data_IF_441816789209
#
_entry.id   IF_441816789209
#
_cell.length_a   1.000
_cell.length_b   1.000
_cell.length_c   1.000
_cell.angle_alpha   90.00
_cell.angle_beta   90.00
_cell.angle_gamma   90.00
#
_symmetry.space_group_name_H-M   'P 1'
#
loop_
_entity.id
_entity.type
_entity.pdbx_description
1 polymer ?
#
# COMPACT_ATOMS: atom_id res chain seq x y z
N UNK A 1 2.76 -18.34 -15.35
CA UNK A 1 2.41 -17.14 -15.72
C UNK A 1 2.59 -16.10 -14.27
N UNK A 2 3.85 -15.35 -14.41
CA UNK A 2 4.06 -14.55 -13.17
C UNK A 2 2.73 -13.58 -12.84
N UNK A 3 1.84 -13.82 -11.64
CA UNK A 3 0.69 -11.99 -11.78
C UNK A 3 1.18 -11.77 -11.46
N UNK A 4 0.72 -10.35 -11.68
CA UNK A 4 1.67 -9.02 -11.97
C UNK A 4 0.56 -8.65 -10.59
N UNK A 5 1.01 -8.22 -9.36
CA UNK A 5 0.28 -8.31 -8.18
C UNK A 5 0.32 -6.48 -7.78
N UNK A 6 -0.57 -6.26 -7.71
CA UNK A 6 -0.36 -4.20 -6.88
C UNK A 6 -0.56 -4.14 -5.57
N UNK A 7 0.21 -3.57 -4.66
CA UNK A 7 -0.09 -3.80 -2.95
C UNK A 7 -0.58 -2.42 -3.31
N UNK A 8 -1.82 -2.32 -2.18
CA UNK A 8 -1.87 -0.87 -1.60
C UNK A 8 -2.05 -1.13 0.08
N UNK A 9 -1.15 -0.18 0.26
CA UNK A 9 -0.61 -0.31 1.52
C UNK A 9 -1.37 1.05 2.55
N UNK A 10 -2.71 1.07 3.22
CA UNK A 10 -3.11 2.02 4.31
C UNK A 10 -2.59 2.16 5.21
N UNK A 11 -1.94 3.24 6.39
CA UNK A 11 -1.16 3.43 6.88
C UNK A 11 -1.20 4.49 7.60
N UNK A 12 -0.17 4.21 8.83
CA UNK A 12 0.36 5.64 10.21
C UNK A 12 1.64 5.56 10.60
N UNK A 13 2.61 5.10 10.89
CA UNK A 13 3.55 4.67 11.48
C UNK A 13 4.91 4.08 10.56
N UNK A 14 5.66 4.61 9.77
CA UNK A 14 7.03 4.07 9.04
C UNK A 14 7.56 2.73 9.44
N UNK A 15 8.08 2.48 10.34
CA UNK A 15 8.81 1.46 10.67
C UNK A 15 7.96 -0.01 10.45
N UNK A 16 6.77 -0.20 10.46
CA UNK A 16 6.33 -1.45 9.60
C UNK A 16 5.96 -1.81 8.52
N UNK A 17 5.97 -0.48 7.54
CA UNK A 17 5.79 -0.53 6.24
C UNK A 17 7.58 -1.23 5.63
N UNK A 18 8.21 -0.98 6.39
CA UNK A 18 9.20 -1.33 5.33
C UNK A 18 9.54 -3.06 5.22
N UNK A 19 9.26 -3.64 6.61
CA UNK A 19 9.42 -5.19 6.73
C UNK A 19 8.02 -5.36 5.84
N UNK A 20 7.22 -4.55 5.32
CA UNK A 20 5.89 -5.39 4.93
C UNK A 20 6.31 -5.20 3.31
N UNK A 21 7.32 -4.32 3.29
CA UNK A 21 7.85 -4.42 1.54
C UNK A 21 8.45 -5.22 1.53
N UNK A 22 9.75 -5.36 2.33
CA UNK A 22 10.95 -6.33 2.14
C UNK A 22 9.67 -7.62 1.84
N UNK A 23 9.02 -8.12 2.79
CA UNK A 23 8.41 -9.36 2.42
C UNK A 23 7.83 -9.36 1.35
N UNK A 24 6.98 -8.65 0.34
CA UNK A 24 6.04 -8.10 -0.20
C UNK A 24 6.77 -8.75 -1.77
N UNK A 25 8.24 -7.97 -1.86
CA UNK A 25 9.32 -8.11 -2.75
C UNK A 25 9.94 -8.96 -3.09
N UNK A 26 10.47 -9.77 -1.46
CA UNK A 26 10.80 -11.14 -1.59
C UNK A 26 9.90 -11.96 -1.75
N UNK A 27 8.63 -12.48 -2.32
CA UNK A 27 7.67 -13.08 -2.52
C UNK A 27 7.60 -12.89 -4.41
N UNK A 28 8.15 -11.90 -5.11
CA UNK A 28 8.46 -12.52 -6.06
C UNK A 28 7.62 -12.22 -7.27
N UNK A 29 6.09 -12.27 -6.40
CA UNK A 29 4.65 -11.57 -7.41
C UNK A 29 4.67 -9.98 -7.36
N UNK A 30 4.94 -9.19 -6.72
CA UNK A 30 4.54 -8.33 -6.84
C UNK A 30 5.44 -7.50 -7.71
N UNK A 31 4.45 -6.66 -8.17
CA UNK A 31 5.04 -5.77 -9.82
C UNK A 31 4.88 -4.21 -9.29
N UNK A 32 4.20 -3.59 -8.14
CA UNK A 32 3.81 -2.65 -7.56
C UNK A 32 3.69 -2.13 -6.17
N UNK A 33 3.77 -1.34 -5.63
CA UNK A 33 3.76 -0.94 -4.19
C UNK A 33 3.33 0.48 -3.82
N UNK A 34 2.40 0.66 -3.70
CA UNK A 34 1.72 1.82 -3.24
C UNK A 34 0.91 1.98 -1.91
N UNK A 35 2.15 3.13 -1.31
CA UNK A 35 1.94 3.44 0.59
C UNK A 35 0.67 4.51 0.54
N UNK A 36 -0.03 4.55 1.25
CA UNK A 36 -1.09 5.39 1.67
C UNK A 36 -1.31 6.22 3.40
N UNK A 37 -0.05 7.10 2.88
CA UNK A 37 0.49 7.70 4.38
C UNK A 37 0.03 9.32 4.74
N UNK A 38 -0.50 9.50 5.82
CA UNK A 38 -0.86 10.62 6.06
C UNK A 38 -0.15 11.89 6.48
N UNK A 39 1.58 11.06 6.35
CA UNK A 39 2.38 11.93 6.44
C UNK A 39 3.67 11.93 5.83
N UNK A 40 4.75 12.50 5.43
CA UNK A 40 5.98 12.20 4.82
C UNK A 40 6.76 11.12 4.95
N UNK A 41 6.50 9.94 4.21
CA UNK A 41 7.28 8.73 4.76
C UNK A 41 8.29 8.27 3.48
N UNK A 42 9.32 7.76 3.88
CA UNK A 42 10.47 7.77 2.87
C UNK A 42 10.22 6.07 3.11
N UNK A 43 9.78 5.37 1.75
CA UNK A 43 10.15 3.94 1.97
C UNK A 43 10.73 3.51 0.87
N UNK A 44 11.66 2.31 0.53
CA UNK A 44 11.91 2.07 -0.60
C UNK A 44 11.47 1.50 -1.30
N UNK A 45 11.83 1.17 -2.80
CA UNK A 45 11.15 0.34 -3.77
C UNK A 45 9.15 0.31 -3.75
N UNK A 46 8.75 1.95 -3.40
CA UNK A 46 7.50 2.31 -3.14
C UNK A 46 6.78 3.38 -3.57
N UNK A 47 5.76 3.86 -4.49
CA UNK A 47 5.45 4.96 -4.58
C UNK A 47 4.18 5.20 -3.32
N UNK A 48 5.06 6.72 -2.41
CA UNK A 48 4.34 6.88 -1.50
C UNK A 48 3.25 7.89 -1.55
N UNK A 49 1.94 7.91 -1.55
CA UNK A 49 0.81 8.95 -1.45
C UNK A 49 0.63 9.54 -0.55
N UNK A 50 0.87 10.77 0.02
CA UNK A 50 0.68 11.58 0.99
C UNK A 50 -1.18 12.29 1.10
N UNK A 51 -1.36 11.85 2.54
CA UNK A 51 -2.85 11.92 2.18
C UNK A 51 -2.92 12.69 3.71
N UNK A 52 -3.62 14.04 2.68
CA UNK A 52 -4.52 15.00 4.28
C UNK A 52 -5.64 14.86 4.95
N UNK A 53 -5.32 13.67 6.01
CA UNK A 53 -6.50 12.72 7.07
C UNK A 53 -6.85 11.83 6.37
N UNK A 54 -8.12 10.72 7.30
CA UNK A 54 -7.81 9.66 7.09
C UNK A 54 -9.27 9.42 6.51
N UNK A 55 -10.11 10.34 5.88
CA UNK A 55 -11.03 9.89 4.68
C UNK A 55 -10.15 10.22 3.44
N UNK A 56 -9.03 10.96 3.10
CA UNK A 56 -8.29 10.88 2.33
C UNK A 56 -7.69 9.23 1.77
N UNK A 57 -7.57 8.30 2.58
CA UNK A 57 -7.40 7.40 2.32
C UNK A 57 -8.56 6.50 1.57
N UNK A 58 -9.60 6.20 1.80
CA UNK A 58 -10.47 5.63 1.45
C UNK A 58 -11.27 6.39 -0.30
N UNK A 59 -11.03 7.63 -0.61
CA UNK A 59 -11.07 8.19 -1.61
C UNK A 59 -9.87 7.98 -2.48
N UNK A 60 -8.22 8.18 -2.22
CA UNK A 60 -7.22 7.84 -2.93
C UNK A 60 -7.54 6.28 -3.17
N UNK A 61 -7.91 5.49 -2.56
CA UNK A 61 -8.13 3.81 -3.05
C UNK A 61 -8.94 3.75 -3.62
N UNK A 62 -10.24 4.27 -3.81
CA UNK A 62 -11.01 4.25 -4.95
C UNK A 62 -10.84 4.62 -5.94
N UNK A 63 -10.08 6.04 -6.30
CA UNK A 63 -9.14 6.43 -7.31
C UNK A 63 -8.56 5.33 -7.69
N UNK A 64 -7.04 4.91 -7.09
CA UNK A 64 -6.54 4.19 -7.61
C UNK A 64 -7.03 2.60 -8.17
N UNK A 65 -7.89 2.13 -7.35
CA UNK A 65 -8.33 0.69 -7.85
C UNK A 65 -8.78 0.87 -9.23
N UNK A 66 -9.61 1.75 -9.79
CA UNK A 66 -9.87 2.30 -11.36
C UNK A 66 -8.83 2.36 -12.41
N UNK A 67 -7.78 2.44 -11.63
CA UNK A 67 -6.44 2.39 -12.69
C UNK A 67 -5.46 1.58 -13.02
N UNK A 68 -5.87 0.35 -11.79
CA UNK A 68 -4.51 -0.96 -11.38
C UNK A 68 -5.08 -1.66 -13.06
N UNK A 69 -4.09 -1.80 -13.71
CA UNK A 69 -3.93 -2.78 -14.51
C UNK A 69 -3.12 -4.00 -14.68
N UNK A 70 -3.26 -4.44 -12.89
CA UNK A 70 -2.79 -5.75 -12.71
C UNK A 70 -3.48 -6.81 -12.44
N UNK A 71 -3.58 -8.09 -12.69
CA UNK A 71 -3.97 -9.41 -12.71
C UNK A 71 -4.79 -9.51 -11.17
N UNK A 72 -3.81 -8.81 -9.87
CA UNK A 72 -4.52 -9.59 -8.89
C UNK A 72 -4.29 -7.65 -7.56
N UNK A 73 -5.28 -7.55 -6.71
CA UNK A 73 -5.23 -6.14 -5.59
C UNK A 73 -4.58 -6.89 -4.03
N UNK A 74 -3.56 -6.44 -3.98
CA UNK A 74 -3.93 -6.88 -2.28
C UNK A 74 -4.19 -5.40 -1.28
N UNK A 75 -5.04 -5.17 -0.50
CA UNK A 75 -5.08 -4.53 0.81
C UNK A 75 -4.70 -5.30 1.79
N UNK A 76 -3.83 -4.41 2.81
CA UNK A 76 -3.30 -4.63 4.19
C UNK A 76 -4.48 -3.79 4.42
N UNK A 77 -5.53 -4.03 5.61
CA UNK A 77 -5.86 -3.05 6.72
C UNK A 77 -4.65 -3.10 7.86
N UNK A 78 -4.68 -1.93 8.40
CA UNK A 78 -3.92 -1.48 9.76
C UNK A 78 -5.39 -2.63 10.75
N UNK A 79 -4.48 -3.79 11.55
CA UNK A 79 -5.41 -4.33 12.94
C UNK A 79 -6.15 -3.52 13.60
N UNK A 80 -6.75 -3.10 14.23
CA UNK A 80 -7.36 -1.90 14.98
C UNK A 80 -7.69 -3.42 16.85
N UNK A 81 -7.15 -2.55 17.15
CA UNK A 81 -7.55 -3.95 18.94
C UNK A 81 -9.02 -3.67 18.67
N UNK A 82 -9.48 -4.28 18.97
CA UNK A 82 -10.99 -4.57 19.71
C UNK A 82 -10.94 -3.88 21.01
N UNK A 83 -11.57 -2.87 21.44
CA UNK A 83 -11.70 -2.46 22.89
C UNK A 83 -13.19 -2.27 23.40
#
# INVERSE_FOLDING_TARGET
MNEQVTCILGYAKEELLQQTIESLEESGNVSRIIVLAPENVEVENSKVIKLNGGLGITKTWKALVDKIDTSLLLSIPKKRPLN
#
